data_IF_259409115401
#
_entry.id   IF_259409115401
#
_cell.length_a   1.000
_cell.length_b   1.000
_cell.length_c   1.000
_cell.angle_alpha   90.00
_cell.angle_beta   90.00
_cell.angle_gamma   90.00
#
_symmetry.space_group_name_H-M   'P 1'
#
loop_
_entity.id
_entity.type
_entity.pdbx_description
1 polymer ?
#
# COMPACT_ATOMS: atom_id res chain seq x y z
N UNK A 1 2.02 23.83 -23.39
CA UNK A 1 1.22 23.47 -22.57
C UNK A 1 2.49 22.12 -22.19
N UNK A 2 3.11 22.49 -21.41
CA UNK A 2 3.75 21.42 -20.47
C UNK A 2 3.05 21.05 -19.73
N UNK A 3 2.13 19.94 -20.51
CA UNK A 3 1.74 18.97 -19.06
C UNK A 3 2.62 17.93 -18.64
N UNK A 4 3.09 18.46 -17.26
CA UNK A 4 4.01 18.07 -16.74
C UNK A 4 2.88 16.50 -16.14
N UNK A 5 3.51 15.34 -16.71
CA UNK A 5 2.75 14.30 -16.36
C UNK A 5 3.21 13.92 -15.08
N UNK A 6 2.54 14.12 -13.95
CA UNK A 6 2.33 13.83 -12.84
C UNK A 6 1.73 12.13 -12.83
N UNK A 7 2.52 11.04 -12.93
CA UNK A 7 2.91 9.94 -13.13
C UNK A 7 2.03 10.06 -11.60
N UNK A 8 1.55 9.82 -10.92
CA UNK A 8 0.73 9.73 -9.93
C UNK A 8 0.69 7.82 -9.91
N UNK A 9 1.83 7.27 -9.77
CA UNK A 9 2.13 5.88 -10.14
C UNK A 9 0.78 5.15 -9.31
N UNK A 10 -0.39 5.14 -10.02
CA UNK A 10 -1.51 4.01 -9.71
C UNK A 10 -0.94 2.65 -9.06
N UNK A 11 -0.96 1.99 -8.00
CA UNK A 11 -0.85 0.63 -7.24
C UNK A 11 -1.21 -0.28 -8.48
N UNK A 12 -0.38 -1.45 -8.94
CA UNK A 12 -0.98 -2.59 -9.96
C UNK A 12 -2.13 -3.08 -8.81
N UNK A 13 -2.94 -3.29 -10.25
CA UNK A 13 -4.19 -3.78 -9.34
C UNK A 13 -4.34 -5.24 -8.60
N UNK A 14 -3.26 -5.72 -8.63
CA UNK A 14 -2.86 -7.20 -7.78
C UNK A 14 -2.37 -6.37 -6.19
N UNK A 15 -1.84 -5.14 -6.36
CA UNK A 15 -1.47 -4.48 -4.75
C UNK A 15 -2.90 -4.00 -4.46
N UNK A 16 -3.42 -3.18 -5.13
CA UNK A 16 -4.84 -3.29 -5.04
C UNK A 16 -5.83 -4.07 -4.18
N UNK A 17 -5.55 -5.31 -5.19
CA UNK A 17 -6.53 -6.42 -4.32
C UNK A 17 -5.84 -7.03 -2.95
N UNK A 18 -5.13 -6.77 -2.73
CA UNK A 18 -4.21 -7.07 -1.41
C UNK A 18 -4.59 -6.34 -0.32
N UNK A 19 -4.41 -5.39 -0.62
CA UNK A 19 -4.80 -4.18 0.38
C UNK A 19 -6.51 -4.38 0.87
N UNK A 20 -6.96 -4.50 -0.22
CA UNK A 20 -7.99 -4.71 -0.41
C UNK A 20 -8.74 -5.90 0.93
N UNK A 21 -8.11 -7.02 0.44
CA UNK A 21 -8.26 -8.42 1.41
C UNK A 21 -7.93 -8.21 2.58
N UNK A 22 -6.35 -7.29 2.87
CA UNK A 22 -5.94 -7.12 4.41
C UNK A 22 -7.06 -6.22 5.05
N UNK A 23 -7.99 -5.05 4.51
CA UNK A 23 -8.60 -4.05 5.00
C UNK A 23 -10.27 -4.92 5.76
N UNK A 24 -10.10 -6.13 4.74
CA UNK A 24 -11.37 -7.01 5.62
C UNK A 24 -11.45 -8.32 6.60
N UNK A 25 -10.14 -8.18 6.98
CA UNK A 25 -9.56 -9.11 8.12
C UNK A 25 -10.63 -8.51 8.95
N UNK A 26 -11.31 -9.40 9.84
CA UNK A 26 -12.10 -8.89 10.77
C UNK A 26 -11.43 -8.58 12.46
N UNK A 27 -11.11 -7.59 13.09
CA UNK A 27 -10.40 -7.70 14.11
C UNK A 27 -11.30 -8.87 15.49
N UNK A 28 -10.69 -9.11 16.29
CA UNK A 28 -11.25 -9.79 17.64
C UNK A 28 -11.34 -9.49 18.50
N UNK A 29 -11.90 -9.78 19.72
CA UNK A 29 -11.56 -9.09 21.09
C UNK A 29 -10.15 -9.55 21.80
N UNK A 30 -9.67 -10.43 21.56
CA UNK A 30 -7.99 -11.11 22.16
C UNK A 30 -7.07 -10.35 21.16
N UNK A 31 -7.68 -9.83 19.87
CA UNK A 31 -6.45 -9.13 19.14
C UNK A 31 -7.58 -7.79 18.33
N UNK A 32 -7.22 -6.77 18.90
CA UNK A 32 -8.32 -6.01 18.28
C UNK A 32 -7.35 -5.03 17.03
N UNK A 33 -5.91 -5.14 17.31
CA UNK A 33 -4.86 -4.77 15.87
C UNK A 33 -4.63 -5.53 14.65
N UNK A 34 -5.51 -6.95 15.06
CA UNK A 34 -5.97 -7.72 13.65
C UNK A 34 -5.56 -7.18 12.26
N UNK A 35 -6.54 -6.57 11.88
CA UNK A 35 -6.67 -5.92 10.79
C UNK A 35 -5.47 -5.36 10.45
N UNK A 36 -5.08 -3.65 11.50
CA UNK A 36 -4.13 -2.98 11.15
C UNK A 36 -2.66 -4.22 10.72
N UNK A 37 -3.10 -5.16 11.57
CA UNK A 37 -1.27 -5.78 11.24
C UNK A 37 -1.33 -6.30 10.18
N UNK A 38 -2.19 -6.79 9.94
CA UNK A 38 -2.40 -7.57 8.32
C UNK A 38 -2.51 -6.49 7.12
N UNK A 39 -3.07 -4.89 6.92
CA UNK A 39 -2.62 -3.86 6.56
C UNK A 39 -1.09 -3.69 6.22
N UNK A 40 -0.52 -3.69 7.58
CA UNK A 40 0.76 -3.47 7.37
C UNK A 40 1.66 -4.12 6.87
N UNK A 41 1.62 -5.67 7.30
CA UNK A 41 1.81 -6.74 6.52
C UNK A 41 2.09 -6.58 4.99
N UNK A 42 1.05 -6.62 4.41
CA UNK A 42 0.86 -6.36 2.59
C UNK A 42 1.89 -5.00 2.92
N UNK A 43 1.45 -4.02 3.49
CA UNK A 43 2.19 -2.81 3.07
C UNK A 43 3.79 -3.04 2.61
N UNK A 44 4.30 -3.42 3.77
CA UNK A 44 5.60 -3.59 3.38
C UNK A 44 6.48 -4.75 2.74
N UNK A 45 5.37 -5.59 2.74
CA UNK A 45 5.50 -6.61 1.28
C UNK A 45 5.50 -6.33 -0.26
N UNK A 46 4.78 -4.68 -0.69
CA UNK A 46 4.60 -4.11 -1.55
C UNK A 46 5.67 -3.03 -1.70
N UNK A 47 6.19 -2.54 -0.53
CA UNK A 47 7.48 -1.42 -0.34
C UNK A 47 8.29 -2.20 -0.69
N UNK A 48 8.81 -3.96 -0.52
CA UNK A 48 9.88 -4.44 -1.15
C UNK A 48 9.91 -4.78 -2.38
N UNK A 49 8.54 -5.05 -3.05
CA UNK A 49 8.18 -5.51 -4.42
C UNK A 49 8.06 -4.53 -5.62
N UNK A 50 7.71 -3.14 -5.05
CA UNK A 50 7.30 -1.87 -5.75
C UNK A 50 7.89 -0.90 -5.43
N UNK A 51 9.33 -0.50 -4.75
CA UNK A 51 10.28 0.20 -4.21
C UNK A 51 9.88 1.51 -4.93
N UNK A 52 10.15 1.36 -6.27
CA UNK A 52 10.14 3.09 -7.00
C UNK A 52 8.17 3.42 -6.28
N UNK A 53 7.46 2.91 -6.31
CA UNK A 53 6.15 3.23 -5.81
C UNK A 53 6.29 3.70 -4.45
N UNK A 54 7.12 3.46 -3.60
CA UNK A 54 6.83 3.97 -2.21
C UNK A 54 8.43 4.74 -1.79
N UNK A 55 9.21 4.73 -3.03
CA UNK A 55 10.29 6.23 -3.16
C UNK A 55 9.44 7.69 -2.96
N UNK A 56 9.50 8.19 -1.54
CA UNK A 56 9.38 9.20 -1.69
C UNK A 56 10.54 9.97 -2.54
N UNK A 57 9.86 11.07 -3.76
CA UNK A 57 10.73 11.68 -4.22
C UNK A 57 11.54 12.21 -2.89
N UNK A 58 13.13 11.78 -2.98
CA UNK A 58 13.82 13.03 -2.12
C UNK A 58 13.64 14.30 -3.35
N UNK A 59 13.15 15.14 -2.46
CA UNK A 59 13.30 16.86 -3.03
C UNK A 59 12.60 17.41 -2.05
N UNK A 60 14.05 17.49 -1.58
CA UNK A 60 14.79 19.02 -1.03
C UNK A 60 14.51 19.27 0.84
#
# INVERSE_FOLDING_TARGET
>A
MTTNELTHALLPAEAIARLQRAARVEPSAAHPDKRMRAIDTVTEGLRRELPSLFREDDAA
#
